data_IF_660643250317
#
_entry.id   IF_660643250317
#
_cell.length_a   1.000
_cell.length_b   1.000
_cell.length_c   1.000
_cell.angle_alpha   90.00
_cell.angle_beta   90.00
_cell.angle_gamma   90.00
#
_symmetry.space_group_name_H-M   'P 1'
#
loop_
_entity.id
_entity.type
_entity.pdbx_description
1 polymer ?
#
# COMPACT_ATOMS: atom_id res chain seq x y z
N UNK A 1 18.41 5.54 10.11
CA UNK A 1 18.08 5.17 8.83
C UNK A 1 18.11 6.79 7.95
N UNK A 2 18.97 6.60 6.85
CA UNK A 2 19.22 8.15 6.84
C UNK A 2 18.45 8.37 5.28
N UNK A 3 17.28 8.72 5.64
CA UNK A 3 15.94 9.35 4.95
C UNK A 3 16.40 10.53 4.29
N UNK A 4 17.48 11.22 4.89
CA UNK A 4 17.61 12.62 3.75
C UNK A 4 18.43 12.47 2.90
N UNK A 5 19.48 10.88 1.97
CA UNK A 5 19.95 11.18 1.01
C UNK A 5 19.25 10.71 -0.12
N UNK A 6 17.94 10.71 -0.63
CA UNK A 6 17.53 10.33 -1.64
C UNK A 6 17.20 8.87 -2.55
N UNK A 7 18.09 7.92 -1.54
CA UNK A 7 18.37 6.45 -1.91
C UNK A 7 16.71 5.78 -1.71
N UNK A 8 16.62 5.41 -2.90
CA UNK A 8 15.30 4.16 -2.84
C UNK A 8 15.60 2.90 -1.67
N UNK A 9 14.88 2.92 -0.46
CA UNK A 9 15.23 2.09 0.24
C UNK A 9 14.77 0.76 0.16
N UNK A 10 15.74 -0.45 0.49
CA UNK A 10 15.51 -1.77 0.45
C UNK A 10 14.13 -2.15 1.44
N UNK A 11 13.41 -2.98 1.02
CA UNK A 11 12.84 -3.80 1.59
C UNK A 11 13.13 -4.14 3.29
N UNK A 12 14.40 -4.52 3.94
CA UNK A 12 15.06 -4.59 4.75
C UNK A 12 14.93 -3.46 5.54
N UNK A 13 15.16 -2.15 5.58
CA UNK A 13 15.14 -0.54 5.44
C UNK A 13 13.54 -0.56 5.82
N UNK A 14 12.36 -0.87 5.10
CA UNK A 14 10.93 -0.61 4.97
C UNK A 14 10.63 -1.47 6.17
N UNK A 15 10.99 -2.61 6.23
CA UNK A 15 10.51 -3.34 7.18
C UNK A 15 10.93 -3.10 8.93
N UNK A 16 12.57 -2.43 8.91
CA UNK A 16 12.63 -1.66 9.96
C UNK A 16 11.99 -0.59 10.76
N UNK A 17 11.36 -0.20 9.80
CA UNK A 17 10.47 1.56 10.48
C UNK A 17 8.87 0.66 10.56
N UNK A 18 8.68 -0.37 10.20
CA UNK A 18 7.36 -0.58 10.23
C UNK A 18 6.49 -0.45 11.92
N UNK A 19 7.29 -0.10 12.69
CA UNK A 19 6.94 -0.48 14.55
C UNK A 19 7.19 1.20 14.55
N UNK A 20 7.07 2.01 14.28
CA UNK A 20 6.62 3.68 13.88
C UNK A 20 5.23 3.67 13.49
N UNK A 21 4.98 2.82 12.76
CA UNK A 21 3.38 2.75 12.18
C UNK A 21 2.38 2.02 12.96
N UNK A 22 2.82 1.66 14.01
CA UNK A 22 1.98 1.24 14.92
C UNK A 22 1.90 1.60 16.60
N UNK A 23 1.14 1.80 17.22
CA UNK A 23 0.79 2.74 18.84
C UNK A 23 1.61 4.08 18.50
N UNK A 24 2.34 4.80 17.55
CA UNK A 24 3.04 6.04 17.53
C UNK A 24 2.29 6.89 16.77
N UNK A 25 1.94 7.74 17.06
CA UNK A 25 1.72 8.94 15.88
C UNK A 25 1.33 9.05 14.25
N UNK A 26 2.14 7.78 13.77
CA UNK A 26 2.15 7.86 12.50
C UNK A 26 1.18 6.33 12.31
N UNK A 27 0.48 6.10 13.60
CA UNK A 27 -0.62 4.86 13.24
C UNK A 27 -2.01 5.59 12.79
N UNK A 28 -2.48 4.34 12.26
CA UNK A 28 -3.88 5.01 11.64
C UNK A 28 -5.35 6.17 12.55
N UNK A 29 -5.12 5.36 13.94
CA UNK A 29 -6.33 5.88 14.59
C UNK A 29 -5.21 7.56 14.72
N UNK A 30 -4.38 7.80 14.92
CA UNK A 30 -3.44 9.24 15.36
C UNK A 30 -3.69 10.07 14.14
N UNK A 31 -3.80 9.63 13.33
CA UNK A 31 -3.42 10.48 12.30
C UNK A 31 -4.84 11.41 12.33
N UNK A 32 -4.69 12.81 11.62
CA UNK A 32 -5.32 13.86 11.65
C UNK A 32 -6.37 13.25 10.59
N UNK A 33 -7.64 14.24 10.88
CA UNK A 33 -8.79 13.83 10.00
C UNK A 33 -8.34 14.01 8.30
N UNK A 34 -7.47 15.40 7.69
CA UNK A 34 -7.84 15.60 6.45
C UNK A 34 -6.66 14.20 6.35
N UNK A 35 -5.58 13.94 6.88
CA UNK A 35 -4.93 12.97 6.33
C UNK A 35 -5.68 11.64 6.10
N UNK A 36 -6.66 11.32 6.71
CA UNK A 36 -7.50 10.34 6.44
C UNK A 36 -8.32 10.70 5.41
N UNK A 37 -8.56 11.60 5.64
CA UNK A 37 -9.75 11.61 4.02
C UNK A 37 -8.47 11.54 2.80
N UNK A 38 -7.65 12.56 2.81
CA UNK A 38 -6.73 12.33 1.79
C UNK A 38 -6.58 10.50 1.34
N UNK A 39 -6.27 10.22 2.36
CA UNK A 39 -5.70 8.68 2.11
C UNK A 39 -7.34 7.77 1.24
N UNK A 40 -8.64 8.45 2.18
CA UNK A 40 -9.52 7.85 1.29
C UNK A 40 -9.61 8.01 0.30
N UNK A 41 -9.50 9.53 -0.39
CA UNK A 41 -9.61 9.32 -1.80
C UNK A 41 -8.56 8.50 -2.99
N UNK A 42 -7.32 8.63 -1.99
CA UNK A 42 -6.53 8.02 -3.00
C UNK A 42 -6.71 6.55 -3.22
N UNK A 43 -7.15 5.79 -2.01
CA UNK A 43 -7.86 4.55 -2.11
C UNK A 43 -9.28 4.15 -2.24
N UNK A 44 -9.98 5.28 -3.55
CA UNK A 44 -11.48 5.63 -3.97
C UNK A 44 -12.72 5.39 -3.08
N UNK A 45 -12.23 5.25 -1.57
CA UNK A 45 -12.95 5.45 -0.87
C UNK A 45 -13.70 6.52 -0.59
N UNK A 46 -15.03 7.21 -0.39
CA UNK A 46 -16.24 7.87 0.05
C UNK A 46 -15.74 8.86 1.17
N UNK A 47 -14.76 10.47 0.89
CA UNK A 47 -14.02 10.90 1.92
C UNK A 47 -15.29 11.35 3.02
N UNK A 48 -16.48 11.73 2.14
CA UNK A 48 -17.46 12.72 3.17
C UNK A 48 -18.20 11.56 4.47
N UNK A 49 -17.91 10.95 4.84
CA UNK A 49 -17.64 10.69 6.31
C UNK A 49 -17.18 10.87 7.66
N UNK A 50 -17.70 10.29 8.61
CA UNK A 50 -17.51 10.65 10.13
C UNK A 50 -16.11 9.93 10.46
N UNK A 51 -15.06 10.56 10.88
CA UNK A 51 -13.49 10.13 11.10
C UNK A 51 -13.76 8.73 11.23
N UNK A 52 -14.00 8.08 12.47
CA UNK A 52 -14.30 6.73 12.54
C UNK A 52 -14.39 5.89 11.46
N UNK A 53 -15.72 5.82 10.73
CA UNK A 53 -15.82 5.40 9.47
C UNK A 53 -14.66 5.07 8.49
N UNK A 54 -14.21 6.36 8.71
CA UNK A 54 -13.33 6.90 7.49
C UNK A 54 -12.03 5.77 7.85
N UNK A 55 -11.73 5.61 9.04
CA UNK A 55 -10.53 4.34 9.69
C UNK A 55 -11.12 3.54 9.36
N UNK A 56 -12.38 2.85 10.02
CA UNK A 56 -12.48 1.65 9.56
C UNK A 56 -12.46 0.89 8.48
N UNK A 57 -13.15 1.82 7.10
CA UNK A 57 -13.39 1.41 5.75
C UNK A 57 -11.72 1.33 5.50
N UNK A 58 -10.79 2.36 5.46
CA UNK A 58 -9.46 2.15 5.23
C UNK A 58 -8.67 0.72 5.69
N UNK A 59 -9.29 0.64 6.97
CA UNK A 59 -8.46 -0.51 7.45
C UNK A 59 -9.18 -2.31 6.95
N UNK A 60 -10.57 -1.82 6.42
CA UNK A 60 -10.95 -3.45 6.02
C UNK A 60 -10.85 -3.24 4.63
N UNK A 61 -10.62 -1.99 3.65
CA UNK A 61 -10.10 -2.07 2.32
C UNK A 61 -8.43 -2.60 2.07
N UNK A 62 -7.90 -1.85 3.08
CA UNK A 62 -6.04 -2.06 3.13
C UNK A 62 -6.69 -3.98 3.57
N UNK A 63 -6.94 -4.39 4.26
CA UNK A 63 -6.78 -5.71 4.32
C UNK A 63 -7.74 -6.56 3.57
N UNK A 64 -8.67 -6.00 2.51
CA UNK A 64 -8.81 -7.26 1.15
C UNK A 64 -7.69 -6.59 0.66
N UNK A 65 -7.52 -5.51 0.14
CA UNK A 65 -5.95 -5.62 -0.93
C UNK A 65 -4.52 -6.73 -0.26
N UNK A 66 -4.59 -6.68 0.74
CA UNK A 66 -3.37 -7.80 1.71
C UNK A 66 -4.01 -9.34 1.27
N UNK A 67 -5.36 -9.30 0.89
CA UNK A 67 -5.65 -10.93 0.85
C UNK A 67 -5.27 -10.43 -0.38
N UNK A 68 -5.65 -10.08 -1.49
CA UNK A 68 -5.39 -9.85 -2.80
C UNK A 68 -3.79 -9.90 -3.32
N UNK A 69 -3.15 -9.32 -2.15
CA UNK A 69 -1.37 -9.45 -2.31
C UNK A 69 -0.89 -10.96 -2.12
N UNK A 70 -1.26 -11.80 -1.08
CA UNK A 70 -1.10 -13.29 -0.47
C UNK A 70 -1.81 -13.69 -1.76
N UNK A 71 -2.71 -13.91 -1.94
CA UNK A 71 -3.24 -14.62 -3.49
C UNK A 71 -2.33 -14.69 -4.90
N UNK A 72 -1.90 -13.39 -5.08
CA UNK A 72 -1.06 -12.62 -6.16
C UNK A 72 0.56 -13.24 -5.86
N UNK A 73 0.88 -13.39 -4.47
CA UNK A 73 2.45 -13.93 -4.61
C UNK A 73 2.13 -15.28 -4.63
N UNK A 74 1.12 -16.21 -4.29
CA UNK A 74 0.93 -17.58 -4.40
C UNK A 74 0.73 -18.28 -5.47
N UNK A 75 -0.21 -17.54 -6.78
CA UNK A 75 -0.33 -17.56 -8.05
C UNK A 75 0.72 -17.00 -8.98
N UNK A 76 1.45 -16.15 -8.84
CA UNK A 76 2.44 -15.30 -9.42
C UNK A 76 1.98 -14.52 -10.40
N UNK A 77 2.91 -13.14 -10.44
CA UNK A 77 2.42 -12.30 -11.63
C UNK A 77 2.60 -12.95 -12.87
N UNK A 78 2.80 -13.86 -13.57
CA UNK A 78 3.34 -14.13 -14.77
C UNK A 78 2.39 -14.60 -15.40
N UNK A 79 0.75 -14.50 -15.35
CA UNK A 79 -0.38 -14.80 -15.57
C UNK A 79 -1.07 -12.99 -15.72
N UNK A 80 -1.01 -12.79 -15.15
CA UNK A 80 -1.39 -11.43 -15.39
C UNK A 80 -0.94 -10.60 -17.10
N UNK A 81 -2.10 -9.74 -17.30
CA UNK A 81 -2.40 -9.05 -18.44
C UNK A 81 -1.62 -7.98 -18.40
N UNK A 82 -1.19 -7.21 -19.61
CA UNK A 82 -0.70 -5.70 -19.09
C UNK A 82 -1.98 -4.95 -18.16
N UNK A 83 -2.89 -4.70 -18.77
CA UNK A 83 -3.79 -4.10 -17.91
C UNK A 83 -4.06 -4.24 -16.31
N UNK A 84 -4.56 -6.05 -16.17
CA UNK A 84 -4.60 -6.80 -15.20
C UNK A 84 -2.95 -5.95 -14.16
N UNK A 85 -2.12 -5.96 -14.58
CA UNK A 85 -0.75 -5.64 -14.17
C UNK A 85 -0.58 -3.82 -13.64
N UNK A 86 -1.41 -3.25 -14.77
CA UNK A 86 -1.43 -1.42 -14.24
C UNK A 86 -2.73 -1.98 -13.21
N UNK A 87 -3.48 -2.34 -13.28
CA UNK A 87 -4.59 -2.10 -12.42
C UNK A 87 -4.34 -2.46 -11.11
N UNK A 88 -3.70 -3.58 -11.16
CA UNK A 88 -3.16 -3.92 -9.70
C UNK A 88 -2.15 -2.93 -8.99
N UNK A 89 -0.89 -2.40 -9.99
CA UNK A 89 -0.43 -1.01 -9.40
C UNK A 89 -1.26 0.20 -8.73
N UNK A 90 -1.95 0.55 -9.65
CA UNK A 90 -2.77 1.54 -9.75
C UNK A 90 -4.01 1.39 -8.27
N UNK A 91 -4.36 -0.21 -7.97
CA UNK A 91 -5.18 -0.07 -6.83
C UNK A 91 -4.17 0.15 -5.79
N UNK A 92 -2.73 0.10 -5.83
CA UNK A 92 -2.21 0.19 -4.75
C UNK A 92 -1.31 1.46 -4.54
N UNK A 93 -2.21 2.26 -5.34
CA UNK A 93 -1.47 3.77 -5.26
C UNK A 93 -0.42 4.07 -6.01
N UNK A 94 -0.26 3.05 -7.17
CA UNK A 94 1.01 3.47 -7.91
C UNK A 94 0.61 4.25 -9.38
N UNK A 95 1.06 5.32 -9.89
CA UNK A 95 0.87 5.66 -10.60
C UNK A 95 1.45 5.35 -12.03
N UNK A 96 0.75 4.01 -12.75
CA UNK A 96 1.43 3.50 -14.01
C UNK A 96 2.18 4.33 -14.94
N UNK A 97 1.33 5.52 -14.98
CA UNK A 97 1.10 5.85 -16.74
C UNK A 97 2.66 5.86 -17.87
N UNK A 98 3.02 6.46 -16.83
CA UNK A 98 4.70 6.63 -17.59
C UNK A 98 5.34 5.36 -16.72
N UNK A 99 4.80 4.24 -16.86
CA UNK A 99 5.95 2.92 -16.23
C UNK A 99 5.53 1.92 -17.41
N UNK A 100 6.87 1.66 -18.09
CA UNK A 100 6.80 0.01 -18.81
C UNK A 100 6.31 -0.85 -17.98
N UNK A 101 5.90 -2.20 -18.96
CA UNK A 101 5.44 -3.81 -18.17
C UNK A 101 6.47 -3.93 -17.03
N UNK A 102 7.67 -3.89 -17.18
CA UNK A 102 8.82 -4.59 -16.34
C UNK A 102 8.99 -4.09 -15.10
N UNK A 103 8.99 -2.31 -15.48
CA UNK A 103 8.34 -1.63 -14.07
C UNK A 103 7.84 -2.03 -13.11
N UNK A 104 6.36 -1.81 -13.65
CA UNK A 104 5.05 -2.17 -13.37
C UNK A 104 5.37 -3.44 -11.76
N UNK A 105 5.56 -4.60 -12.87
CA UNK A 105 5.99 -5.98 -12.30
C UNK A 105 7.10 -5.78 -11.11
N UNK A 106 8.43 -5.08 -11.67
CA UNK A 106 9.18 -5.01 -10.89
C UNK A 106 8.88 -4.18 -9.35
N UNK A 107 8.39 -2.95 -9.65
CA UNK A 107 7.74 -2.47 -8.65
C UNK A 107 6.21 -3.15 -7.34
N UNK A 108 5.70 -3.97 -8.24
CA UNK A 108 4.37 -5.15 -7.53
C UNK A 108 5.10 -5.88 -6.88
N UNK A 109 6.13 -6.72 -7.61
CA UNK A 109 7.14 -7.56 -6.64
C UNK A 109 7.57 -7.26 -5.59
N UNK A 110 8.14 -5.90 -5.56
CA UNK A 110 8.31 -5.16 -4.22
C UNK A 110 7.94 -5.31 -3.40
N UNK A 111 6.57 -4.89 -3.57
CA UNK A 111 4.92 -4.76 -2.54
C UNK A 111 4.62 -5.56 -2.47
N UNK A 112 4.21 -6.30 -2.83
CA UNK A 112 3.96 -7.94 -2.41
C UNK A 112 4.76 -8.52 -1.65
N UNK A 113 6.07 -8.60 -1.36
CA UNK A 113 7.18 -8.95 -0.14
C UNK A 113 6.83 -8.12 0.86
N UNK A 114 6.46 -6.91 0.59
CA UNK A 114 6.51 -5.83 2.00
C UNK A 114 5.30 -6.31 2.90
N UNK A 115 4.24 -6.29 1.88
CA UNK A 115 2.60 -6.44 2.29
C UNK A 115 1.98 -7.44 3.42
N UNK A 116 3.21 -8.88 2.40
CA UNK A 116 3.16 -9.97 2.87
C UNK A 116 3.93 -10.11 4.04
N UNK A 117 5.22 -9.44 4.51
CA UNK A 117 5.53 -9.84 5.45
C UNK A 117 4.83 -8.56 6.70
N UNK A 118 4.52 -7.67 6.63
CA UNK A 118 3.75 -7.10 7.45
C UNK A 118 2.96 -7.90 8.01
N UNK A 119 2.56 -7.47 9.70
CA UNK A 119 1.48 -8.21 10.32
C UNK A 119 0.25 -7.48 10.37
N UNK A 120 -0.82 -7.70 10.95
CA UNK A 120 -2.18 -6.90 11.11
C UNK A 120 -1.89 -6.31 12.27
N UNK A 121 -2.47 -5.43 12.48
CA UNK A 121 -2.40 -4.87 13.96
C UNK A 121 -3.81 -4.06 13.77
#
# INVERSE_FOLDING_TARGET
LQVQGGAQPRLAQLLAVRGLFSGTLLALNRLQVDHVRALSQVLFLTPHLPAFLLRHRLRSHVLEIRHLDRALLHLGLGQLSEEELRAACYLRGLNSTHLGRAECRAWLEQWLRLSCELQGS
#
